data_IF_864469710297
#
_entry.id   IF_864469710297
#
_cell.length_a   1.000
_cell.length_b   1.000
_cell.length_c   1.000
_cell.angle_alpha   90.00
_cell.angle_beta   90.00
_cell.angle_gamma   90.00
#
_symmetry.space_group_name_H-M   'P 1'
#
loop_
_entity.id
_entity.type
_entity.pdbx_description
1 polymer ?
#
# COMPACT_ATOMS: atom_id res chain seq x y z
N UNK A 1 -2.85 -0.82 -3.39
CA UNK A 1 -3.80 0.30 -2.54
C UNK A 1 -3.21 1.82 -2.98
N UNK A 2 -4.09 2.91 -2.36
CA UNK A 2 -3.50 4.09 -2.39
C UNK A 2 -3.35 5.38 -0.92
N UNK A 3 -1.99 4.91 -0.71
CA UNK A 3 -2.12 5.87 0.76
C UNK A 3 -2.33 7.69 0.64
N UNK A 4 -2.90 7.93 1.19
CA UNK A 4 -3.11 9.66 0.86
C UNK A 4 -2.05 10.27 2.70
N UNK A 5 -1.35 11.15 2.60
CA UNK A 5 -1.01 12.01 3.64
C UNK A 5 -2.51 13.06 3.78
N UNK A 6 -2.00 13.93 5.59
CA UNK A 6 -3.18 14.82 5.66
C UNK A 6 -3.26 16.36 4.60
N UNK A 7 -2.57 16.04 4.03
CA UNK A 7 -2.19 17.37 2.47
C UNK A 7 -2.82 16.58 1.55
N UNK A 8 -3.52 15.29 1.40
CA UNK A 8 -3.99 14.75 0.07
C UNK A 8 -2.79 14.46 -1.34
N UNK A 9 -1.67 14.11 -0.51
CA UNK A 9 -0.66 13.98 -1.64
C UNK A 9 -0.33 12.19 -1.48
N UNK A 10 -0.33 11.48 -2.33
CA UNK A 10 -0.11 10.46 -2.64
C UNK A 10 1.11 9.39 -2.46
N UNK A 11 1.34 8.82 -1.68
CA UNK A 11 2.33 7.88 -1.65
C UNK A 11 2.74 7.12 -2.64
N UNK A 12 4.50 7.00 -3.13
CA UNK A 12 4.65 6.20 -4.33
C UNK A 12 5.83 6.04 -3.67
N UNK A 13 6.63 4.66 -4.04
CA UNK A 13 8.33 4.60 -3.86
C UNK A 13 8.72 3.90 -5.06
N UNK A 14 9.94 4.09 -5.04
CA UNK A 14 10.90 3.36 -6.18
C UNK A 14 11.49 2.43 -5.50
N UNK A 15 11.42 0.81 -5.99
CA UNK A 15 12.26 -0.49 -5.76
C UNK A 15 14.13 -0.21 -5.61
N UNK A 16 14.68 -0.46 -4.81
CA UNK A 16 16.11 -0.38 -4.89
C UNK A 16 16.78 -0.86 -6.19
N UNK A 17 16.01 -2.00 -6.08
CA UNK A 17 16.03 -3.06 -6.76
C UNK A 17 15.92 -3.24 -8.57
N UNK A 18 15.11 -2.08 -8.71
CA UNK A 18 14.61 -1.79 -10.33
C UNK A 18 15.53 -0.93 -11.07
N UNK A 19 16.19 -1.42 -12.28
CA UNK A 19 17.00 -0.47 -13.00
C UNK A 19 15.75 0.65 -13.91
N UNK A 20 14.47 0.31 -14.21
CA UNK A 20 13.82 0.64 -14.60
C UNK A 20 13.04 2.10 -13.69
N UNK A 21 12.72 3.41 -14.02
CA UNK A 21 11.91 4.20 -13.55
C UNK A 21 10.64 4.49 -13.07
N UNK A 22 10.35 2.78 -12.63
CA UNK A 22 8.96 2.58 -12.55
C UNK A 22 8.71 3.15 -10.65
N UNK A 23 7.69 4.07 -10.56
CA UNK A 23 7.12 4.49 -9.09
C UNK A 23 5.80 3.61 -9.26
N UNK A 24 5.89 2.98 -7.94
CA UNK A 24 4.54 2.29 -7.73
C UNK A 24 4.22 2.25 -6.12
N UNK A 25 2.93 2.16 -5.74
CA UNK A 25 1.98 2.38 -4.47
C UNK A 25 2.58 1.03 -4.19
N UNK A 26 2.21 1.02 -2.73
CA UNK A 26 2.60 -0.03 -1.70
C UNK A 26 1.37 -1.06 -2.37
N UNK A 27 1.41 -2.58 -2.71
CA UNK A 27 0.77 -3.52 -2.33
C UNK A 27 1.30 -5.02 -2.80
N UNK A 28 0.63 -5.44 -2.28
CA UNK A 28 0.55 -7.32 -2.79
C UNK A 28 -0.38 -8.45 -3.05
N UNK A 29 -0.72 -9.76 -2.37
CA UNK A 29 -1.87 -10.21 -2.84
C UNK A 29 -2.63 -10.31 -1.95
N UNK A 30 -3.34 -10.87 -1.85
CA UNK A 30 -4.73 -11.81 -1.11
C UNK A 30 -4.74 -12.62 -1.23
N UNK A 31 -4.64 -12.97 0.24
CA UNK A 31 -4.64 -14.65 0.43
C UNK A 31 -6.50 -15.20 0.43
N UNK A 32 -6.07 -16.61 0.36
CA UNK A 32 -7.28 -17.64 0.40
C UNK A 32 -7.85 -17.47 1.67
N UNK A 33 -9.41 -16.74 1.42
CA UNK A 33 -10.20 -16.43 2.65
C UNK A 33 -10.25 -15.33 3.18
N UNK A 34 -8.63 -13.88 3.11
CA UNK A 34 -8.53 -12.97 3.33
C UNK A 34 -9.62 -12.34 3.06
N UNK A 35 -9.79 -10.75 3.62
CA UNK A 35 -10.68 -10.01 3.30
C UNK A 35 -9.87 -8.82 2.54
N UNK A 36 -10.03 -8.12 1.27
CA UNK A 36 -9.05 -6.83 0.74
C UNK A 36 -9.03 -5.96 1.70
N UNK A 37 -9.21 -5.59 2.47
CA UNK A 37 -9.43 -4.83 3.79
C UNK A 37 -8.31 -4.98 4.63
N UNK A 38 -7.95 -6.56 4.89
CA UNK A 38 -7.25 -7.10 6.01
C UNK A 38 -5.64 -7.33 5.14
N UNK A 39 -6.23 -7.09 3.88
CA UNK A 39 -4.57 -7.62 2.77
C UNK A 39 -4.25 -6.53 2.74
N UNK A 40 -5.37 -5.21 2.65
CA UNK A 40 -4.59 -4.18 2.74
C UNK A 40 -3.75 -3.44 3.52
N UNK A 41 -4.18 -3.54 5.10
CA UNK A 41 -3.54 -3.29 6.40
C UNK A 41 -1.90 -4.16 6.69
N UNK A 42 -1.86 -5.40 6.13
CA UNK A 42 -0.97 -6.28 6.33
C UNK A 42 0.20 -5.90 5.40
N UNK A 43 -0.37 -5.47 3.77
CA UNK A 43 0.60 -5.32 2.73
C UNK A 43 1.20 -3.97 2.99
N UNK A 44 0.70 -2.94 3.89
CA UNK A 44 0.77 -1.36 4.77
C UNK A 44 1.99 -1.90 5.61
N UNK A 45 1.66 -2.72 6.29
CA UNK A 45 2.92 -3.02 7.50
C UNK A 45 4.16 -3.42 6.99
N UNK A 46 3.99 -4.07 5.50
CA UNK A 46 5.40 -5.67 5.25
C UNK A 46 5.97 -4.23 4.59
N UNK A 47 5.43 -3.37 3.72
CA UNK A 47 6.35 -2.90 2.72
C UNK A 47 6.76 -0.97 3.07
N UNK A 48 5.77 -0.76 4.39
CA UNK A 48 6.40 0.00 4.43
C UNK A 48 6.38 0.54 5.90
N UNK A 49 6.07 -0.24 6.81
CA UNK A 49 6.63 -0.39 8.00
C UNK A 49 5.57 0.21 9.10
N UNK A 50 4.42 0.37 8.95
CA UNK A 50 3.42 0.86 9.31
C UNK A 50 1.75 0.34 9.09
N UNK A 51 0.69 0.36 9.79
CA UNK A 51 -0.27 0.28 9.51
C UNK A 51 -1.49 1.32 10.03
N UNK A 52 -0.86 2.26 10.22
CA UNK A 52 -1.27 3.45 11.26
C UNK A 52 -2.00 4.17 9.84
N UNK A 53 -3.39 3.44 9.25
CA UNK A 53 -3.67 4.35 8.54
C UNK A 53 -5.54 4.40 8.42
N UNK A 54 -6.54 5.05 8.02
CA UNK A 54 -7.65 4.41 8.15
C UNK A 54 -8.10 4.55 6.56
N UNK A 55 -9.06 3.54 6.69
CA UNK A 55 -9.43 3.06 5.02
C UNK A 55 -10.25 4.06 5.16
N UNK A 56 -10.53 5.16 3.90
CA UNK A 56 -11.75 6.33 3.77
C UNK A 56 -12.48 5.38 2.25
N UNK A 57 -12.44 4.61 1.60
CA UNK A 57 -12.82 3.93 0.01
C UNK A 57 -12.55 2.36 0.15
N UNK A 58 -13.50 2.09 -0.12
CA UNK A 58 -13.17 0.69 -0.77
C UNK A 58 -14.23 0.11 -1.66
N UNK A 59 -14.23 -0.64 -2.91
CA UNK A 59 -15.19 -0.81 -4.17
C UNK A 59 -14.74 -2.55 -4.23
#
# INVERSE_FOLDING_TARGET
>A
MMLLNAENQVFVAKRIDTLAEAWQMPQGGIDDGELPRTAAMRELEEEIGTRQATIIAES
#
